data_IF_638937455412
#
_entry.id   IF_638937455412
#
_cell.length_a   1.000
_cell.length_b   1.000
_cell.length_c   1.000
_cell.angle_alpha   90.00
_cell.angle_beta   90.00
_cell.angle_gamma   90.00
#
_symmetry.space_group_name_H-M   'P 1'
#
loop_
_entity.id
_entity.type
_entity.pdbx_description
1 polymer ?
#
# COMPACT_ATOMS: atom_id res chain seq x y z
N UNK A 1 1.29 1.48 -5.42
CA UNK A 1 1.94 0.15 -5.49
C UNK A 1 1.38 -1.32 -5.25
N UNK A 2 1.01 -2.07 -6.34
CA UNK A 2 1.10 -3.36 -6.78
C UNK A 2 1.38 -4.57 -6.18
N UNK A 3 1.18 -5.41 -5.66
CA UNK A 3 2.25 -6.77 -4.76
C UNK A 3 1.92 -7.29 -3.85
N UNK A 4 2.94 -8.31 -3.20
CA UNK A 4 2.20 -8.96 -1.94
C UNK A 4 2.63 -8.03 -1.11
N UNK A 5 1.37 -8.32 -0.62
CA UNK A 5 0.51 -7.59 0.49
C UNK A 5 0.69 -8.11 2.38
N UNK A 6 1.26 -7.13 3.22
CA UNK A 6 0.67 -7.90 4.63
C UNK A 6 -0.21 -8.28 5.24
N UNK A 7 -0.79 -9.31 5.88
CA UNK A 7 -2.04 -9.40 7.19
C UNK A 7 -2.50 -7.66 6.82
N UNK A 8 -3.48 -7.29 6.55
CA UNK A 8 -4.41 -6.39 7.58
C UNK A 8 -4.14 -5.00 5.93
N UNK A 9 -3.52 -5.27 5.07
CA UNK A 9 -2.98 -4.33 4.15
C UNK A 9 -4.78 -4.06 3.66
N UNK A 10 -4.70 -3.44 3.02
CA UNK A 10 -5.91 -2.89 1.65
C UNK A 10 -5.34 -4.04 0.32
N UNK A 11 -6.74 -5.19 0.10
CA UNK A 11 -6.51 -5.42 -1.66
C UNK A 11 -6.35 -4.73 -2.82
N UNK A 12 -5.10 -5.06 -3.33
CA UNK A 12 -5.14 -4.39 -4.91
C UNK A 12 -6.05 -3.55 -5.41
N UNK A 13 -7.60 -3.95 -5.46
CA UNK A 13 -8.58 -3.57 -6.34
C UNK A 13 -9.20 -2.91 -5.46
N UNK A 14 -9.42 -3.30 -4.55
CA UNK A 14 -10.22 -1.43 -3.89
C UNK A 14 -9.05 -0.60 -3.37
N UNK A 15 -7.42 -0.68 -3.52
CA UNK A 15 -6.66 0.34 -3.09
C UNK A 15 -6.85 1.31 -5.01
N UNK A 16 -6.73 0.50 -6.06
CA UNK A 16 -7.18 0.99 -7.16
C UNK A 16 -8.45 1.81 -7.15
N UNK A 17 -9.32 1.33 -7.38
CA UNK A 17 -10.52 1.84 -7.41
C UNK A 17 -10.96 2.77 -6.38
N UNK A 18 -10.40 3.09 -5.32
CA UNK A 18 -10.32 4.27 -4.19
C UNK A 18 -9.25 5.46 -4.71
N UNK A 19 -8.27 4.87 -5.78
CA UNK A 19 -7.41 5.94 -6.07
C UNK A 19 -8.22 6.30 -7.42
N UNK A 20 -8.90 5.90 -7.95
CA UNK A 20 -10.00 6.43 -9.35
C UNK A 20 -11.30 7.58 -9.16
N UNK A 21 -11.90 6.76 -7.79
CA UNK A 21 -12.86 7.62 -7.48
C UNK A 21 -12.46 8.92 -6.69
N UNK A 22 -10.83 8.74 -6.00
CA UNK A 22 -10.39 10.32 -5.51
C UNK A 22 -9.96 11.07 -6.58
N UNK A 23 -9.32 10.76 -8.34
CA UNK A 23 -8.58 11.98 -9.41
C UNK A 23 -9.84 11.84 -9.92
N UNK A 24 -10.80 11.31 -9.65
CA UNK A 24 -12.30 11.89 -10.82
C UNK A 24 -13.06 12.73 -9.82
N UNK A 25 -13.44 12.16 -9.01
CA UNK A 25 -13.98 13.52 -7.74
C UNK A 25 -13.29 15.12 -6.91
N UNK A 26 -12.36 14.57 -6.82
CA UNK A 26 -11.96 15.66 -6.09
C UNK A 26 -10.74 16.33 -6.63
N UNK A 27 -9.64 15.33 -7.30
CA UNK A 27 -8.41 16.28 -7.91
C UNK A 27 -8.41 17.05 -8.68
N UNK A 28 -7.90 18.16 -9.31
CA UNK A 28 -7.93 18.56 -10.42
C UNK A 28 -7.68 18.07 -11.89
N UNK A 29 -9.10 18.13 -12.76
CA UNK A 29 -8.57 17.52 -13.90
C UNK A 29 -7.27 17.66 -14.63
N UNK A 30 -6.54 16.78 -15.44
CA UNK A 30 -5.63 16.59 -16.16
C UNK A 30 -4.11 17.50 -15.35
N UNK A 31 -4.28 17.32 -14.54
CA UNK A 31 -3.11 17.29 -13.47
C UNK A 31 -2.38 16.30 -12.64
N UNK A 32 -3.30 14.80 -13.15
CA UNK A 32 -2.61 13.83 -11.94
C UNK A 32 -2.93 12.44 -12.79
N UNK A 33 -1.67 11.59 -13.11
CA UNK A 33 -1.42 10.58 -13.86
C UNK A 33 -1.80 9.23 -13.04
N UNK A 34 -2.61 8.50 -12.71
CA UNK A 34 -2.50 7.00 -12.16
C UNK A 34 -1.67 6.18 -12.84
N UNK A 35 -0.25 5.72 -12.29
CA UNK A 35 0.63 4.60 -12.58
C UNK A 35 0.57 3.60 -11.73
N UNK A 36 0.56 2.21 -12.38
CA UNK A 36 0.90 0.65 -11.61
C UNK A 36 1.99 1.12 -11.46
N UNK A 37 2.90 0.64 -10.06
CA UNK A 37 4.25 0.06 -9.76
C UNK A 37 3.98 -1.58 -9.27
N UNK A 38 4.24 -2.49 -10.26
CA UNK A 38 4.23 -3.54 -9.75
C UNK A 38 5.64 -3.65 -8.74
N UNK A 39 5.33 -3.78 -7.37
CA UNK A 39 6.62 -3.42 -6.64
C UNK A 39 6.50 -4.61 -5.40
N UNK A 40 7.60 -5.23 -4.98
CA UNK A 40 7.42 -5.71 -3.82
C UNK A 40 8.14 -5.40 -2.76
N UNK A 41 7.20 -4.45 -2.09
CA UNK A 41 8.13 -3.68 -0.73
C UNK A 41 8.68 -4.86 0.32
N UNK A 42 9.95 -4.65 0.85
CA UNK A 42 10.52 -5.42 1.96
C UNK A 42 10.85 -4.32 3.65
N UNK A 43 9.96 -3.64 2.93
CA UNK A 43 9.52 -2.38 4.09
C UNK A 43 11.03 -1.98 5.13
N UNK A 44 12.00 -2.09 4.50
CA UNK A 44 13.27 -1.41 4.57
C UNK A 44 13.48 0.04 5.50
N UNK A 45 12.60 0.31 5.72
CA UNK A 45 12.56 2.17 5.50
C UNK A 45 13.45 3.04 5.04
N UNK A 46 14.63 3.27 5.13
CA UNK A 46 15.18 4.20 4.78
C UNK A 46 16.29 3.86 3.69
N UNK A 47 16.49 2.73 3.42
CA UNK A 47 16.92 2.29 2.82
C UNK A 47 16.00 1.82 1.15
N UNK A 48 14.91 1.08 1.72
CA UNK A 48 13.80 1.25 0.93
C UNK A 48 13.16 2.84 0.36
N UNK A 49 13.69 4.03 0.95
CA UNK A 49 13.19 4.97 0.29
C UNK A 49 14.25 5.72 -0.80
N UNK A 50 15.53 5.25 -0.21
CA UNK A 50 16.38 5.78 -1.10
C UNK A 50 16.27 4.67 -2.69
N UNK A 51 15.87 3.29 -2.10
CA UNK A 51 15.16 2.73 -3.78
C UNK A 51 14.01 3.12 -4.42
N UNK A 52 13.31 3.59 -3.51
CA UNK A 52 12.25 4.20 -4.17
C UNK A 52 12.10 5.34 -5.26
N UNK A 53 13.61 6.49 -4.69
CA UNK A 53 13.82 7.75 -5.00
C UNK A 53 14.26 7.15 -6.22
N UNK A 54 15.28 6.13 -6.44
CA UNK A 54 15.73 5.99 -7.90
C UNK A 54 14.99 5.00 -8.81
N UNK A 55 13.78 4.25 -8.34
CA UNK A 55 13.03 3.88 -9.08
C UNK A 55 11.87 4.85 -9.61
N UNK A 56 11.83 5.99 -8.98
CA UNK A 56 10.72 6.95 -9.30
C UNK A 56 11.49 7.81 -10.35
N UNK A 57 12.63 7.88 -10.44
CA UNK A 57 13.87 8.49 -11.45
C UNK A 57 13.85 8.35 -12.76
N UNK A 58 13.71 6.34 -12.58
CA UNK A 58 13.80 5.71 -13.74
C UNK A 58 12.34 5.71 -14.30
N UNK A 59 11.25 6.30 -13.72
CA UNK A 59 10.45 6.39 -14.36
C UNK A 59 9.45 7.66 -15.05
N UNK A 60 10.46 8.64 -15.00
CA UNK A 60 10.54 9.73 -15.66
C UNK A 60 10.04 10.90 -14.17
N UNK A 61 10.38 10.56 -12.83
CA UNK A 61 10.01 11.31 -12.06
C UNK A 61 10.62 12.38 -11.87
N UNK A 62 10.66 13.66 -11.64
CA UNK A 62 11.25 14.86 -11.35
C UNK A 62 11.72 15.01 -10.02
N UNK A 63 10.32 14.98 -8.96
CA UNK A 63 10.20 14.92 -7.57
C UNK A 63 9.71 13.16 -6.66
N UNK A 64 9.93 13.12 -5.59
CA UNK A 64 9.67 11.96 -4.91
C UNK A 64 9.08 12.87 -3.22
N UNK A 65 8.53 12.49 -3.24
CA UNK A 65 8.11 12.96 -1.97
C UNK A 65 8.24 11.40 -0.83
N UNK A 66 8.60 11.98 0.33
CA UNK A 66 8.94 11.34 1.51
C UNK A 66 8.78 11.50 2.85
N UNK A 67 7.39 11.01 3.19
CA UNK A 67 6.42 11.49 4.48
C UNK A 67 7.32 10.73 5.72
N UNK A 68 6.54 11.12 7.01
CA UNK A 68 7.28 10.08 8.53
C UNK A 68 6.87 8.74 7.88
N UNK A 69 8.11 7.78 8.45
CA UNK A 69 7.90 6.50 8.54
C UNK A 69 7.87 5.67 7.10
N UNK A 70 8.76 6.53 6.00
CA UNK A 70 8.45 6.01 4.61
C UNK A 70 8.82 4.99 4.60
N UNK A 71 8.24 3.56 4.11
CA UNK A 71 8.12 2.05 3.92
C UNK A 71 9.19 1.98 5.23
N UNK A 72 8.24 1.82 6.25
CA UNK A 72 8.99 1.69 7.64
C UNK A 72 8.55 0.29 8.15
N UNK A 73 8.22 -0.70 9.31
CA UNK A 73 7.30 -1.49 9.91
C UNK A 73 7.27 -1.83 11.26
N UNK A 74 6.47 -1.57 11.67
CA UNK A 74 6.30 -1.66 13.29
C UNK A 74 6.99 -0.50 13.80
N UNK A 75 7.98 -0.49 14.63
CA UNK A 75 8.66 0.73 15.52
C UNK A 75 10.24 0.34 15.17
N UNK A 76 10.46 -0.16 14.27
CA UNK A 76 11.88 -0.45 14.09
C UNK A 76 12.37 0.75 13.49
N UNK A 77 11.96 1.46 12.57
CA UNK A 77 12.42 2.82 12.34
C UNK A 77 12.30 3.95 13.06
N UNK A 78 13.04 4.85 13.22
CA UNK A 78 12.43 6.36 13.69
C UNK A 78 11.77 6.97 12.89
N UNK A 79 10.41 7.66 13.13
CA UNK A 79 9.87 8.26 12.06
C UNK A 79 10.34 9.41 11.41
N UNK A 80 11.52 10.03 11.22
CA UNK A 80 12.27 10.50 9.79
C UNK A 80 13.34 9.89 9.51
N UNK A 81 13.64 8.67 10.12
CA UNK A 81 15.39 7.79 9.59
C UNK A 81 15.26 7.71 7.55
N UNK A 82 13.83 7.65 7.47
CA UNK A 82 13.91 7.35 5.86
C UNK A 82 14.21 9.25 4.97
N UNK A 83 13.91 10.26 6.08
CA UNK A 83 13.83 11.38 5.32
C UNK A 83 15.57 12.14 5.69
N UNK A 84 15.93 11.41 6.62
CA UNK A 84 17.64 11.85 6.85
C UNK A 84 18.75 10.84 5.82
N UNK A 85 17.98 9.77 5.81
CA UNK A 85 19.08 8.81 4.81
C UNK A 85 19.57 9.86 3.37
N UNK A 86 18.79 10.79 3.01
CA UNK A 86 19.29 11.57 2.05
C UNK A 86 19.93 12.80 2.20
N UNK A 87 20.34 13.10 3.42
CA UNK A 87 21.38 13.96 4.00
C UNK A 87 22.53 13.50 3.51
N UNK A 88 22.75 11.88 3.47
CA UNK A 88 24.25 10.89 2.92
C UNK A 88 24.12 10.96 1.71
N UNK A 89 23.45 11.58 0.80
CA UNK A 89 24.02 11.84 -0.45
C UNK A 89 23.88 13.36 -1.32
N UNK A 90 24.87 13.72 -1.96
CA UNK A 90 24.42 14.53 -2.86
C UNK A 90 23.34 14.44 -3.70
N UNK A 91 22.62 15.80 -4.52
CA UNK A 91 21.59 15.78 -5.00
C UNK A 91 21.52 15.16 -6.75
N UNK A 92 22.75 14.94 -6.60
CA UNK A 92 23.54 14.21 -7.75
C UNK A 92 22.66 12.90 -8.32
N UNK A 93 24.04 12.42 -7.05
CA UNK A 93 23.85 11.03 -6.92
C UNK A 93 22.60 10.39 -6.90
N UNK A 94 21.59 10.73 -6.45
CA UNK A 94 20.19 10.64 -6.57
C UNK A 94 19.44 10.51 -7.44
N UNK A 95 19.65 11.83 -7.86
CA UNK A 95 19.05 11.99 -9.53
C UNK A 95 17.54 12.59 -9.59
N UNK A 96 16.57 12.65 -8.44
CA UNK A 96 15.32 13.46 -8.56
C UNK A 96 15.43 13.92 -6.97
N UNK A 97 14.60 15.48 -7.18
CA UNK A 97 14.41 16.14 -5.86
C UNK A 97 13.58 15.73 -4.60
N UNK A 98 13.53 15.37 -3.55
CA UNK A 98 13.76 14.83 -2.51
C UNK A 98 12.47 15.77 -1.94
N UNK A 99 11.10 15.85 -1.80
CA UNK A 99 10.45 16.39 -0.93
C UNK A 99 9.91 15.47 0.64
N UNK A 100 10.74 16.49 1.39
CA UNK A 100 10.47 16.28 3.32
C UNK A 100 9.43 16.66 3.39
N UNK A 101 8.33 15.98 3.73
CA UNK A 101 7.04 16.72 4.62
C UNK A 101 6.97 15.71 5.70
N UNK A 102 6.17 16.61 6.98
CA UNK A 102 6.30 16.43 8.12
C UNK A 102 4.80 15.30 7.93
N UNK A 103 4.75 15.20 9.12
CA UNK A 103 3.26 14.39 9.58
C UNK A 103 2.32 15.18 9.21
N UNK A 104 1.37 14.69 8.37
CA UNK A 104 -0.18 15.39 8.30
C UNK A 104 -0.99 15.34 9.32
N UNK A 105 -1.81 16.38 9.72
CA UNK A 105 -2.45 16.45 10.94
C UNK A 105 -3.64 16.60 10.93
N UNK A 106 -4.89 16.67 11.25
CA UNK A 106 -5.86 17.51 11.48
C UNK A 106 -5.85 18.45 13.11
N UNK A 107 -6.43 20.04 12.30
CA UNK A 107 -6.23 20.77 13.42
C UNK A 107 -8.24 21.09 13.89
N UNK A 108 -8.91 20.87 14.81
CA UNK A 108 -9.93 21.09 14.77
C UNK A 108 -10.57 22.29 14.78
N UNK A 109 -9.76 23.55 15.34
CA UNK A 109 -10.31 24.12 15.64
C UNK A 109 -9.93 25.08 14.28
N UNK A 110 -9.58 25.10 13.50
CA UNK A 110 -9.47 25.19 12.03
C UNK A 110 -9.99 24.43 10.94
N UNK A 111 -10.69 22.97 11.16
CA UNK A 111 -10.90 22.24 10.31
C UNK A 111 -10.44 21.99 9.42
N UNK A 112 -9.06 21.63 9.38
CA UNK A 112 -7.95 21.89 8.00
C UNK A 112 -6.77 20.73 8.49
N UNK A 113 -6.75 20.00 7.46
CA UNK A 113 -5.19 19.37 7.69
C UNK A 113 -4.05 20.35 7.63
N UNK A 114 -3.19 19.92 7.99
CA UNK A 114 -2.06 20.64 8.15
C UNK A 114 -0.68 20.13 8.71
N UNK A 115 0.19 20.84 8.14
CA UNK A 115 1.38 19.22 9.03
C UNK A 115 2.08 20.30 10.08
N UNK A 116 2.17 18.82 11.01
CA UNK A 116 2.39 18.86 12.25
C UNK A 116 3.30 20.33 13.11
N UNK A 117 3.92 20.68 12.29
CA UNK A 117 4.71 21.23 13.00
C UNK A 117 3.96 23.24 12.91
N UNK A 118 2.52 23.09 11.94
CA UNK A 118 1.86 24.11 11.72
C UNK A 118 0.70 24.25 12.86
N UNK A 119 0.94 23.17 13.52
CA UNK A 119 -0.48 22.92 14.78
C UNK A 119 0.00 22.87 16.51
N UNK A 120 -0.74 23.09 16.80
CA UNK A 120 -0.27 23.22 18.92
C UNK A 120 -0.07 22.27 18.89
N UNK A 121 0.90 21.46 19.71
CA UNK A 121 0.43 19.97 20.40
C UNK A 121 -0.55 18.83 20.83
N UNK A 122 -1.16 20.14 21.38
CA UNK A 122 -2.28 19.66 22.17
C UNK A 122 -3.26 20.13 21.60
N UNK A 123 -3.61 20.17 20.19
CA UNK A 123 -4.76 20.43 19.32
C UNK A 123 -4.99 19.84 18.39
N UNK A 124 -3.30 18.87 18.27
CA UNK A 124 -3.22 18.21 16.60
C UNK A 124 -4.41 17.01 17.13
N UNK A 125 -4.77 16.28 15.78
CA UNK A 125 -5.46 14.89 15.86
C UNK A 125 -4.53 14.39 14.78
N UNK A 126 -3.84 13.54 14.96
CA UNK A 126 -2.79 12.79 14.56
C UNK A 126 -3.87 11.27 13.78
N UNK A 127 -3.45 10.66 12.94
CA UNK A 127 -4.34 9.51 11.97
C UNK A 127 -3.80 8.41 12.51
N UNK A 128 -4.32 7.46 12.95
CA UNK A 128 -4.30 5.78 13.23
C UNK A 128 -4.88 4.81 11.75
N UNK A 129 -4.11 4.37 11.28
CA UNK A 129 -4.31 3.26 10.05
C UNK A 129 -5.01 2.26 11.08
N UNK A 130 -4.60 1.90 11.74
CA UNK A 130 -5.27 0.17 12.93
C UNK A 130 -6.85 0.75 12.78
N UNK A 131 -7.11 2.36 14.01
CA UNK A 131 -8.46 2.36 14.37
C UNK A 131 -9.20 2.56 12.44
N UNK A 132 -8.39 3.07 11.61
CA UNK A 132 -9.33 3.15 10.34
C UNK A 132 -10.35 2.22 10.03
N UNK A 133 -9.09 0.80 10.18
CA UNK A 133 -9.43 -0.26 9.81
C UNK A 133 -10.33 -1.15 10.41
N UNK A 134 -9.97 -0.85 11.96
CA UNK A 134 -11.41 -1.47 12.82
C UNK A 134 -12.52 -0.61 12.60
N UNK A 135 -12.82 0.62 12.05
CA UNK A 135 -13.97 1.15 11.93
C UNK A 135 -14.66 0.59 10.71
N UNK A 136 -13.51 0.11 9.75
CA UNK A 136 -14.11 -0.52 8.33
C UNK A 136 -14.61 -1.46 8.47
N UNK A 137 -14.30 -2.33 9.16
CA UNK A 137 -14.49 -3.99 9.63
C UNK A 137 -16.00 -4.01 10.46
N UNK A 138 -15.83 -2.85 11.17
CA UNK A 138 -16.97 -3.17 12.37
C UNK A 138 -17.89 -1.79 11.72
N UNK A 139 -17.99 -1.36 10.36
CA UNK A 139 -18.93 -1.03 9.69
C UNK A 139 -19.46 0.35 10.64
N UNK A 140 -18.35 1.16 11.18
CA UNK A 140 -18.46 2.60 11.92
C UNK A 140 -17.98 3.17 11.32
N UNK A 141 -18.92 4.39 11.47
CA UNK A 141 -18.01 5.86 9.71
C UNK A 141 -17.74 6.63 10.82
N UNK A 142 -16.05 6.61 10.26
CA UNK A 142 -15.05 7.52 10.77
C UNK A 142 -15.59 9.11 10.50
N UNK A 143 -15.09 9.99 11.26
CA UNK A 143 -15.26 11.21 11.24
C UNK A 143 -14.83 11.56 9.28
N UNK A 144 -15.52 12.62 8.57
CA UNK A 144 -15.36 13.27 7.54
C UNK A 144 -13.78 13.80 7.36
N UNK A 145 -13.14 14.02 8.49
CA UNK A 145 -11.77 14.43 7.82
C UNK A 145 -10.88 13.43 8.19
N UNK A 146 -11.38 12.33 8.27
CA UNK A 146 -10.34 11.09 8.35
C UNK A 146 -9.90 10.39 7.01
N UNK A 147 -11.00 10.58 6.51
CA UNK A 147 -11.36 9.46 5.26
C UNK A 147 -12.58 10.42 4.04
N UNK A 148 -12.55 10.25 3.11
CA UNK A 148 -14.17 11.25 2.14
C UNK A 148 -14.57 9.96 2.08
N UNK A 149 -16.13 10.34 2.22
CA UNK A 149 -17.33 9.58 2.41
C UNK A 149 -17.42 8.76 1.51
N UNK A 150 -17.28 9.32 0.18
CA UNK A 150 -17.56 8.53 -1.14
C UNK A 150 -16.73 6.93 -0.75
N UNK A 151 -15.23 7.29 -0.48
CA UNK A 151 -14.48 6.13 -0.05
C UNK A 151 -14.66 5.21 0.78
N UNK A 152 -14.62 5.91 1.74
CA UNK A 152 -15.39 4.83 3.16
C UNK A 152 -16.92 4.21 2.49
N UNK A 153 -17.75 4.72 2.45
CA UNK A 153 -19.21 3.67 1.79
C UNK A 153 -18.33 2.76 0.67
N UNK A 154 -17.53 2.75 -0.31
CA UNK A 154 -17.42 1.88 -0.80
C UNK A 154 -16.76 0.38 -0.14
N UNK A 155 -15.59 0.94 0.54
CA UNK A 155 -14.80 0.48 1.53
C UNK A 155 -15.93 -0.93 2.24
N UNK A 156 -16.63 0.20 2.94
CA UNK A 156 -17.70 -0.37 3.90
C UNK A 156 -18.85 -1.53 3.31
N UNK A 157 -19.22 -1.01 2.19
CA UNK A 157 -20.14 -2.19 1.42
C UNK A 157 -19.10 -3.18 0.98
N UNK A 158 -18.03 -3.42 0.77
CA UNK A 158 -17.12 -4.55 0.26
C UNK A 158 -17.25 -5.61 1.38
N UNK A 159 -17.83 -6.66 1.27
CA UNK A 159 -17.33 -8.15 1.99
C UNK A 159 -16.28 -8.11 2.26
N UNK A 160 -14.62 -8.20 1.84
CA UNK A 160 -13.49 -7.75 2.65
C UNK A 160 -12.53 -7.02 2.02
N UNK A 161 -12.18 -5.90 2.21
CA UNK A 161 -11.49 -4.77 1.64
C UNK A 161 -9.77 -4.97 2.08
N UNK A 162 -9.79 -6.09 3.13
CA UNK A 162 -8.37 -6.21 3.78
C UNK A 162 -7.74 -7.69 3.46
N UNK A 163 -6.37 -7.88 3.57
CA UNK A 163 -5.61 -9.21 3.05
C UNK A 163 -6.09 -10.22 4.12
N UNK A 164 -6.61 -11.11 4.11
CA UNK A 164 -6.63 -11.97 5.26
C UNK A 164 -6.35 -13.23 5.05
N UNK A 165 -6.35 -14.49 5.39
CA UNK A 165 -5.60 -15.57 5.49
C UNK A 165 -6.14 -16.40 4.19
N UNK A 166 -7.54 -16.09 3.69
CA UNK A 166 -8.53 -16.64 2.96
C UNK A 166 -8.30 -16.39 1.57
N UNK A 167 -7.79 -14.76 1.64
CA UNK A 167 -6.89 -13.99 0.69
C UNK A 167 -6.06 -14.81 0.35
N UNK A 168 -5.04 -14.81 1.09
CA UNK A 168 -3.58 -15.35 0.76
C UNK A 168 -3.56 -16.57 0.33
N UNK A 169 -4.29 -17.30 0.71
CA UNK A 169 -4.67 -18.45 0.64
C UNK A 169 -5.15 -18.71 -1.31
N UNK A 170 -6.03 -17.63 -1.49
CA UNK A 170 -6.50 -18.21 -3.18
C UNK A 170 -5.73 -17.92 -3.77
N UNK A 171 -5.09 -16.26 -3.67
CA UNK A 171 -4.00 -15.22 -4.32
C UNK A 171 -2.43 -16.70 -4.56
N UNK A 172 -2.52 -17.44 -3.74
CA UNK A 172 -1.24 -18.33 -3.35
C UNK A 172 -1.38 -19.69 -4.17
N UNK A 173 -2.78 -19.85 -4.79
CA UNK A 173 -2.94 -21.06 -5.41
C UNK A 173 -1.79 -21.47 -6.65
N UNK A 174 -0.83 -22.07 -5.52
CA UNK A 174 0.24 -22.81 -6.19
C UNK A 174 -0.45 -23.89 -7.05
N UNK A 175 0.24 -24.26 -8.49
CA UNK A 175 -0.24 -25.42 -8.96
C UNK A 175 0.83 -26.04 -8.55
N UNK A 176 0.20 -27.92 -8.52
CA UNK A 176 0.76 -28.90 -8.18
C UNK A 176 0.73 -29.63 -9.03
N UNK A 177 2.35 -30.55 -9.11
CA UNK A 177 2.45 -31.33 -10.14
C UNK A 177 2.86 -32.96 -9.46
N UNK A 178 1.80 -33.16 -10.30
CA UNK A 178 1.29 -35.12 -9.87
C UNK A 178 2.53 -35.64 -10.70
N UNK A 179 3.27 -36.02 -10.23
CA UNK A 179 4.66 -36.81 -10.99
C UNK A 179 3.98 -38.97 -10.64
N UNK A 180 3.32 -38.95 -11.95
CA UNK A 180 3.11 -40.64 -11.78
C UNK A 180 4.57 -41.06 -12.16
N UNK A 181 5.11 -42.08 -11.70
CA UNK A 181 6.82 -43.02 -11.69
C UNK A 181 6.24 -44.30 -11.67
N UNK A 182 6.53 -45.57 -12.38
CA UNK A 182 6.80 -47.00 -12.67
C UNK A 182 7.06 -47.27 -13.97
N UNK A 183 7.10 -48.72 -14.01
CA UNK A 183 7.56 -49.69 -14.91
C UNK A 183 6.73 -49.51 -15.84
N UNK A 184 7.52 -49.41 -17.20
CA UNK A 184 6.06 -50.06 -18.47
C UNK A 184 4.87 -50.42 -18.27
N UNK A 185 3.93 -50.07 -18.45
CA UNK A 185 2.51 -51.04 -18.44
C UNK A 185 1.96 -51.02 -17.03
N UNK A 186 2.38 -50.29 -15.87
CA UNK A 186 1.73 -49.91 -14.35
C UNK A 186 1.01 -49.00 -14.37
N UNK A 187 0.42 -48.74 -15.65
CA UNK A 187 -1.41 -48.23 -15.16
C UNK A 187 -1.23 -46.43 -14.99
N UNK A 188 0.07 -45.99 -15.51
CA UNK A 188 0.98 -44.69 -15.11
C UNK A 188 -0.38 -43.48 -15.95
N UNK A 189 -0.18 -43.84 -17.42
CA UNK A 189 -1.34 -42.95 -18.27
C UNK A 189 -2.72 -42.79 -17.81
N UNK A 190 -3.01 -43.88 -17.73
CA UNK A 190 -4.36 -44.38 -17.39
C UNK A 190 -5.20 -43.94 -15.88
N UNK A 191 -4.35 -43.63 -15.15
CA UNK A 191 -4.23 -42.90 -13.50
C UNK A 191 -4.24 -41.50 -14.03
N UNK A 192 -3.23 -40.91 -14.82
CA UNK A 192 -2.97 -39.47 -14.67
C UNK A 192 -4.39 -39.17 -15.38
N UNK A 193 -5.20 -39.93 -16.62
CA UNK A 193 -5.93 -39.17 -17.35
C UNK A 193 -7.01 -39.06 -16.27
N UNK A 194 -7.72 -40.30 -15.34
CA UNK A 194 -8.88 -40.66 -14.74
C UNK A 194 -8.53 -39.16 -13.51
N UNK A 195 -6.80 -38.91 -13.26
CA UNK A 195 -6.97 -38.11 -12.49
C UNK A 195 -6.79 -35.94 -12.91
N UNK A 196 -6.96 -36.34 -14.08
CA UNK A 196 -6.98 -34.87 -15.04
C UNK A 196 -8.54 -34.54 -14.92
N UNK A 197 -9.18 -35.68 -15.09
CA UNK A 197 -11.04 -35.50 -15.34
C UNK A 197 -11.55 -34.96 -13.89
N UNK A 198 -11.13 -35.44 -12.80
CA UNK A 198 -11.39 -35.24 -11.35
C UNK A 198 -10.81 -33.57 -11.03
N UNK A 199 -10.27 -33.18 -11.18
CA UNK A 199 -8.90 -31.89 -10.78
C UNK A 199 -9.73 -30.56 -11.83
#
# INVERSE_FOLDING_TARGET
MIGEKKTGDFKDEYILITYEMLIDRYYPKDKVFLGILPLKMRYAGPREAVFHAILRKNFGCSHFIVGRDHAGVGNYYGPFDAQNIFDKFEKEEIGVEILKYPEVVYWPQKEKHVFSNQCPPEQKVSFSGTKLREQIQEKQTPPDYIIRPVVYNFLAQSDNALVDDVYKKTVNKKGFVLWFTGLSQAGKTTVGDKVYEIL
#
